data_IF_476955579523
#
_entry.id   IF_476955579523
#
_cell.length_a   1.000
_cell.length_b   1.000
_cell.length_c   1.000
_cell.angle_alpha   90.00
_cell.angle_beta   90.00
_cell.angle_gamma   90.00
#
_symmetry.space_group_name_H-M   'P 1'
#
loop_
_entity.id
_entity.type
_entity.pdbx_description
1 polymer ?
#
# COMPACT_ATOMS: atom_id res chain seq x y z
N UNK A 1 12.97 -1.81 10.69
CA UNK A 1 13.14 -0.99 9.31
C UNK A 1 14.05 -2.10 8.32
N UNK A 2 15.03 -2.14 8.46
CA UNK A 2 16.02 -2.76 7.26
C UNK A 2 16.26 -4.01 6.85
N UNK A 3 15.90 -4.92 8.76
CA UNK A 3 15.62 -5.92 8.79
C UNK A 3 14.34 -6.91 8.13
N UNK A 4 13.53 -6.15 7.45
CA UNK A 4 12.29 -6.46 6.19
C UNK A 4 11.07 -7.00 7.63
N UNK A 5 11.10 -6.89 8.74
CA UNK A 5 10.13 -6.99 9.96
C UNK A 5 8.93 -6.34 9.89
N UNK A 6 8.94 -5.33 9.28
CA UNK A 6 7.97 -4.58 9.75
C UNK A 6 7.88 -3.27 8.29
N UNK A 7 6.48 -2.88 8.05
CA UNK A 7 6.04 -2.45 6.60
C UNK A 7 5.37 -0.61 7.38
N UNK A 8 5.62 -0.10 6.37
CA UNK A 8 4.92 1.09 6.38
C UNK A 8 3.36 1.28 5.52
N UNK A 9 2.35 1.99 6.35
CA UNK A 9 1.16 2.02 5.51
C UNK A 9 -0.29 2.89 6.37
N UNK A 10 -0.35 4.21 5.17
CA UNK A 10 -1.53 4.32 5.72
C UNK A 10 -3.06 3.61 6.20
N UNK A 11 -3.85 4.00 6.29
CA UNK A 11 -5.12 3.30 6.62
C UNK A 11 -5.57 2.47 5.89
N UNK A 12 -6.13 3.13 4.51
CA UNK A 12 -6.16 2.34 3.38
C UNK A 12 -4.93 1.14 2.98
N UNK A 13 -3.28 1.64 3.04
CA UNK A 13 -2.94 0.25 2.89
C UNK A 13 -2.91 -1.06 3.77
N UNK A 14 -3.39 -0.30 5.30
CA UNK A 14 -3.48 -1.55 6.84
C UNK A 14 -5.00 -1.56 6.37
N UNK A 15 -5.91 -1.37 5.22
CA UNK A 15 -7.27 -2.54 5.43
C UNK A 15 -6.70 -3.58 4.38
N UNK A 16 -6.56 -2.53 2.92
CA UNK A 16 -5.84 -3.69 2.00
C UNK A 16 -5.08 -4.86 2.11
N UNK A 17 -4.34 -4.52 2.66
CA UNK A 17 -3.57 -5.54 3.13
C UNK A 17 -3.91 -6.43 4.16
N UNK A 18 -5.00 -6.36 5.46
CA UNK A 18 -5.93 -7.30 5.97
C UNK A 18 -6.82 -8.15 4.85
N UNK A 19 -7.33 -7.18 4.21
CA UNK A 19 -8.45 -7.89 3.49
C UNK A 19 -8.06 -8.89 2.41
N UNK A 20 -6.89 -8.58 1.77
CA UNK A 20 -6.12 -9.56 1.02
C UNK A 20 -5.35 -10.59 1.41
N UNK A 21 -4.99 -11.31 2.70
CA UNK A 21 -4.42 -11.92 3.72
C UNK A 21 -3.14 -11.78 4.28
N UNK A 22 -3.24 -10.40 5.24
CA UNK A 22 -2.24 -10.34 5.39
C UNK A 22 -0.98 -10.67 5.77
N UNK A 23 -0.36 -11.49 6.86
CA UNK A 23 0.73 -12.03 7.16
C UNK A 23 1.40 -13.37 6.00
N UNK A 24 -0.03 -13.78 5.27
CA UNK A 24 0.16 -14.96 4.44
C UNK A 24 0.30 -14.28 3.15
N UNK A 25 0.35 -13.17 2.47
CA UNK A 25 0.91 -12.65 1.01
C UNK A 25 -0.02 -11.43 1.09
N UNK A 26 -0.37 -11.12 1.95
CA UNK A 26 -1.51 -9.58 1.62
C UNK A 26 -1.04 -8.38 0.81
N UNK A 27 -1.74 -7.90 0.14
CA UNK A 27 -1.44 -6.57 -0.62
C UNK A 27 -0.73 -5.36 -0.02
N UNK A 28 0.35 -5.26 -0.60
CA UNK A 28 0.77 -3.86 0.39
C UNK A 28 0.97 -2.67 -0.79
N UNK A 29 -0.15 -2.02 -0.57
CA UNK A 29 -0.32 -1.19 -1.51
C UNK A 29 -1.01 0.65 -1.11
N UNK A 30 -0.78 1.67 -1.92
CA UNK A 30 -1.65 2.46 -1.67
C UNK A 30 -1.91 3.36 -2.99
N UNK A 31 -3.12 4.54 -2.72
CA UNK A 31 -3.26 5.38 -3.74
C UNK A 31 -2.14 6.49 -3.79
N UNK A 32 -2.84 7.24 -4.92
CA UNK A 32 -2.00 9.02 -5.29
C UNK A 32 -2.43 9.42 -3.85
N UNK A 33 -3.91 9.35 -3.70
CA UNK A 33 -4.18 11.11 -2.66
C UNK A 33 -3.95 10.24 -1.54
N UNK A 34 -3.70 8.85 -0.88
CA UNK A 34 -3.41 8.95 0.72
C UNK A 34 -1.59 8.76 0.26
N UNK A 35 -1.00 8.48 -0.34
CA UNK A 35 0.52 8.55 -0.57
C UNK A 35 1.28 10.20 -0.58
N UNK A 36 0.53 11.03 -0.96
CA UNK A 36 0.07 12.63 -1.30
C UNK A 36 0.11 13.23 0.33
N UNK A 37 -0.14 12.43 1.11
CA UNK A 37 -0.39 12.91 2.48
C UNK A 37 0.62 12.46 3.74
N UNK A 38 1.36 12.02 3.42
CA UNK A 38 2.55 11.16 3.75
C UNK A 38 3.53 12.44 4.32
N UNK A 39 3.74 13.59 3.43
CA UNK A 39 5.10 13.99 2.86
C UNK A 39 6.08 13.48 2.40
N UNK A 40 5.99 12.24 1.76
CA UNK A 40 7.41 10.85 1.31
C UNK A 40 6.77 11.21 -0.05
N UNK A 41 6.23 11.48 -1.31
CA UNK A 41 5.45 11.45 -2.18
C UNK A 41 5.81 12.04 -2.90
N UNK A 42 6.57 12.44 -4.56
CA UNK A 42 6.93 13.18 -5.16
C UNK A 42 5.80 13.43 -5.98
N UNK A 43 5.25 14.54 -6.03
CA UNK A 43 3.54 15.04 -6.55
C UNK A 43 4.31 15.17 -8.23
N UNK A 44 5.04 15.22 -8.73
CA UNK A 44 5.28 15.35 -10.16
C UNK A 44 5.69 14.10 -10.64
N UNK A 45 6.12 13.17 -10.36
CA UNK A 45 6.55 11.89 -10.39
C UNK A 45 5.13 11.21 -9.69
N UNK A 46 4.49 11.13 -9.16
CA UNK A 46 3.92 9.98 -8.07
C UNK A 46 4.48 8.73 -7.66
N UNK A 47 5.65 9.01 -7.21
CA UNK A 47 6.27 7.97 -6.56
C UNK A 47 7.46 8.33 -5.38
N UNK A 48 7.70 7.90 -4.58
CA UNK A 48 8.39 8.17 -3.25
C UNK A 48 9.63 8.39 -3.87
N UNK A 49 9.89 10.05 -2.72
CA UNK A 49 10.85 10.83 -3.21
C UNK A 49 12.28 10.14 -2.30
N UNK A 50 13.00 9.72 -3.17
CA UNK A 50 14.72 9.28 -2.82
C UNK A 50 15.21 10.60 -1.84
N UNK A 51 14.67 11.63 -1.76
CA UNK A 51 15.74 12.44 -1.15
C UNK A 51 15.07 12.85 0.15
N UNK A 52 13.78 12.57 0.43
CA UNK A 52 13.59 12.54 1.71
C UNK A 52 13.29 11.50 2.17
N UNK A 53 13.62 9.81 1.46
CA UNK A 53 13.45 8.81 2.31
C UNK A 53 14.98 8.64 2.80
N UNK A 54 16.02 9.60 2.47
CA UNK A 54 17.48 9.41 2.32
C UNK A 54 17.51 10.49 3.59
N UNK A 55 16.97 11.47 3.59
CA UNK A 55 16.75 12.46 5.12
C UNK A 55 15.91 12.06 6.23
N UNK A 56 14.98 11.10 6.04
CA UNK A 56 14.61 10.35 7.33
C UNK A 56 15.06 9.12 7.47
N UNK A 57 16.03 8.90 6.83
CA UNK A 57 16.03 7.01 7.03
C UNK A 57 15.30 6.44 7.23
N UNK A 58 14.51 6.34 6.19
CA UNK A 58 13.31 5.62 5.80
C UNK A 58 14.09 3.99 4.74
N UNK A 59 13.64 2.99 4.91
CA UNK A 59 13.89 1.90 3.83
C UNK A 59 12.88 2.11 3.04
N UNK A 60 13.05 2.20 1.27
CA UNK A 60 12.29 2.28 0.25
C UNK A 60 11.69 1.42 0.84
N UNK A 61 11.76 -0.05 0.47
CA UNK A 61 11.09 -1.48 0.76
C UNK A 61 9.99 -1.50 1.84
N UNK A 62 10.30 -0.52 2.89
CA UNK A 62 8.99 -0.56 3.38
C UNK A 62 7.76 0.08 3.38
N UNK A 63 7.80 0.83 2.11
CA UNK A 63 6.69 1.81 1.95
C UNK A 63 5.71 0.70 0.84
N UNK A 64 4.52 0.80 0.70
CA UNK A 64 3.55 0.60 -0.56
C UNK A 64 3.68 0.59 -1.74
N UNK A 65 3.42 0.17 -2.77
CA UNK A 65 3.08 0.38 -3.68
C UNK A 65 2.25 1.28 -3.80
N UNK A 66 2.12 2.50 -4.77
CA UNK A 66 1.66 3.24 -5.38
C UNK A 66 0.82 3.29 -6.51
N UNK A 67 -0.35 3.33 -6.68
CA UNK A 67 -1.33 2.78 -7.33
C UNK A 67 -2.45 4.02 -7.46
N UNK A 68 -2.83 3.87 -8.96
CA UNK A 68 -4.41 5.09 -9.21
C UNK A 68 -5.73 4.50 -8.20
N UNK A 69 -6.23 5.70 -7.85
CA UNK A 69 -7.43 5.58 -6.72
C UNK A 69 -8.24 4.38 -7.06
N UNK A 70 -8.57 4.48 -8.89
CA UNK A 70 -8.86 3.41 -9.03
C UNK A 70 -9.01 3.34 -10.43
N UNK A 71 -8.65 1.70 -10.99
CA UNK A 71 -8.24 0.71 -11.55
C UNK A 71 -9.37 -0.80 -12.23
N UNK A 72 -8.90 -0.83 -13.11
CA UNK A 72 -9.80 -1.93 -13.82
C UNK A 72 -9.33 -2.99 -13.23
N UNK A 73 -8.17 -3.32 -13.18
CA UNK A 73 -7.44 -4.30 -12.82
C UNK A 73 -7.46 -4.25 -11.36
N UNK A 74 -7.63 -5.32 -10.40
CA UNK A 74 -7.98 -4.94 -9.44
C UNK A 74 -6.30 -4.92 -8.73
N UNK A 75 -6.20 -4.03 -7.29
CA UNK A 75 -5.52 -4.08 -6.06
C UNK A 75 -5.18 -5.82 -5.48
N UNK A 76 -6.12 -6.10 -5.06
CA UNK A 76 -5.99 -7.80 -4.58
C UNK A 76 -7.43 -7.97 -4.80
N UNK A 77 -7.42 -9.61 -4.75
CA UNK A 77 -8.92 -10.20 -4.12
C UNK A 77 -8.97 -9.94 -2.85
N UNK A 78 -10.50 -10.17 -1.88
CA UNK A 78 -10.71 -10.26 -0.63
C UNK A 78 -10.58 -11.92 -0.52
N UNK A 79 -9.66 -12.57 0.46
CA UNK A 79 -9.65 -13.72 1.12
C UNK A 79 -11.10 -14.18 1.25
N UNK A 80 -11.09 -15.38 0.79
CA UNK A 80 -12.68 -16.33 0.95
C UNK A 80 -13.14 -16.55 2.40
N UNK A 81 -12.25 -16.99 2.92
CA UNK A 81 -12.73 -16.84 4.71
C UNK A 81 -12.59 -15.31 5.50
N UNK A 82 -12.61 -14.12 4.63
CA UNK A 82 -12.65 -12.54 5.18
C UNK A 82 -13.67 -12.20 5.51
N UNK A 83 -13.73 -11.39 5.78
CA UNK A 83 -15.51 -10.25 6.45
C UNK A 83 -16.08 -10.38 5.26
N UNK A 84 -15.98 -10.45 4.26
CA UNK A 84 -16.92 -10.29 2.79
C UNK A 84 -17.76 -12.11 2.86
N UNK A 85 -16.70 -12.60 3.23
CA UNK A 85 -17.10 -14.39 3.02
C UNK A 85 -17.52 -14.55 1.08
N UNK A 86 -16.33 -14.55 0.50
CA UNK A 86 -16.39 -14.28 -0.64
C UNK A 86 -14.68 -13.65 -1.33
N UNK A 87 -14.26 -14.02 -2.63
CA UNK A 87 -13.60 -13.74 -3.21
C UNK A 87 -14.15 -12.46 -3.89
N UNK A 88 -13.63 -10.92 -3.62
CA UNK A 88 -13.73 -10.06 -4.45
C UNK A 88 -13.08 -8.96 -4.75
N UNK A 89 -13.29 -8.72 -5.64
CA UNK A 89 -11.75 -7.59 -6.31
C UNK A 89 -12.02 -6.54 -5.97
N UNK A 90 -10.64 -5.88 -5.06
CA UNK A 90 -10.77 -4.82 -4.65
C UNK A 90 -10.04 -3.49 -5.40
N UNK A 91 -10.32 -2.81 -5.96
CA UNK A 91 -10.45 -2.02 -7.58
C UNK A 91 -10.39 -0.55 -7.15
N UNK A 92 -10.63 0.37 -5.64
CA UNK A 92 -10.23 1.29 -5.48
C UNK A 92 -10.01 1.09 -4.09
N UNK A 93 -8.99 2.39 -3.26
CA UNK A 93 -8.77 2.59 -2.38
C UNK A 93 -8.81 3.81 -1.96
#
# INVERSE_FOLDING_TARGET
AEKGDAIFGTTDSWVLWNLTGGHRGGVHATDVTNASRTMLMNLETLDWDDELLGFFDIPRQMLPDIRPSSTTEPFGMTVESGPVDGELPITGI
#
